data_IF_244166735645
#
_entry.id   IF_244166735645
#
_cell.length_a   1.000
_cell.length_b   1.000
_cell.length_c   1.000
_cell.angle_alpha   90.00
_cell.angle_beta   90.00
_cell.angle_gamma   90.00
#
_symmetry.space_group_name_H-M   'P 1'
#
loop_
_entity.id
_entity.type
_entity.pdbx_description
1 polymer ?
#
# COMPACT_ATOMS: atom_id res chain seq x y z
N UNK A 1 1.25 -20.99 -3.96
CA UNK A 1 0.30 -19.98 -2.90
C UNK A 1 1.81 -19.49 -2.38
N UNK A 2 2.58 -20.20 -0.81
CA UNK A 2 3.86 -19.30 -0.63
C UNK A 2 4.43 -19.08 -0.89
N UNK A 3 4.76 -20.09 -2.49
CA UNK A 3 5.71 -19.62 -3.48
C UNK A 3 5.42 -18.08 -4.34
N UNK A 4 4.54 -17.93 -4.42
CA UNK A 4 3.88 -17.09 -5.56
C UNK A 4 3.94 -15.28 -4.64
N UNK A 5 3.80 -15.64 -3.28
CA UNK A 5 4.01 -14.50 -2.13
C UNK A 5 5.35 -14.24 -1.86
N UNK A 6 6.10 -15.59 -1.76
CA UNK A 6 7.41 -14.87 -1.54
C UNK A 6 8.15 -14.34 -3.05
N UNK A 7 7.50 -14.96 -4.32
CA UNK A 7 8.55 -14.09 -5.40
C UNK A 7 7.56 -12.89 -5.05
N UNK A 8 6.60 -12.22 -4.81
CA UNK A 8 6.18 -11.11 -4.98
C UNK A 8 6.63 -10.39 -3.67
N UNK A 9 7.14 -10.54 -2.54
CA UNK A 9 7.86 -9.92 -2.00
C UNK A 9 9.71 -9.51 -2.31
N UNK A 10 10.00 -10.75 -3.37
CA UNK A 10 11.30 -10.50 -3.51
C UNK A 10 11.11 -9.22 -4.43
N UNK A 11 10.22 -9.18 -5.26
CA UNK A 11 9.41 -8.54 -6.55
C UNK A 11 9.31 -7.30 -5.88
N UNK A 12 9.13 -6.88 -4.60
CA UNK A 12 8.61 -5.61 -4.49
C UNK A 12 9.74 -4.73 -3.66
N UNK A 13 11.11 -5.86 -3.03
CA UNK A 13 12.20 -5.25 -2.07
C UNK A 13 13.18 -5.12 -3.37
N UNK A 14 13.16 -5.52 -4.56
CA UNK A 14 14.18 -5.12 -6.07
C UNK A 14 13.43 -3.73 -6.48
N UNK A 15 12.15 -3.07 -6.03
CA UNK A 15 11.67 -1.76 -6.73
C UNK A 15 12.66 -0.73 -6.43
N UNK A 16 13.37 -0.06 -7.51
CA UNK A 16 14.04 1.19 -7.36
C UNK A 16 13.14 2.39 -6.89
N UNK A 17 13.10 2.63 -5.60
CA UNK A 17 12.55 3.40 -5.24
C UNK A 17 12.84 4.95 -6.20
N UNK A 18 13.98 5.22 -6.02
CA UNK A 18 14.25 6.84 -6.78
C UNK A 18 14.16 6.57 -8.06
N UNK A 19 13.61 5.86 -8.55
CA UNK A 19 12.93 5.92 -10.23
C UNK A 19 11.54 5.98 -10.03
N UNK A 20 10.55 5.90 -8.59
CA UNK A 20 9.07 5.61 -8.52
C UNK A 20 8.80 7.13 -8.09
N UNK A 21 7.26 7.18 -8.51
CA UNK A 21 6.66 8.30 -8.24
C UNK A 21 5.73 8.54 -6.88
N UNK A 22 5.95 9.10 -5.86
CA UNK A 22 5.15 8.91 -4.78
C UNK A 22 3.73 9.62 -4.72
N UNK A 23 2.66 9.02 -5.13
CA UNK A 23 1.20 10.31 -4.69
C UNK A 23 0.46 9.81 -3.28
N UNK A 24 0.11 10.47 -2.33
CA UNK A 24 -0.65 10.61 -1.73
C UNK A 24 -2.35 10.85 -2.33
N UNK A 25 -2.77 9.63 -1.71
CA UNK A 25 -4.32 10.04 -2.20
C UNK A 25 -5.18 9.37 -0.41
N UNK A 26 -6.62 10.21 -0.78
CA UNK A 26 -6.97 10.16 0.14
C UNK A 26 -8.37 8.73 -0.58
N UNK A 27 -8.86 8.04 0.46
CA UNK A 27 -10.01 7.42 0.54
C UNK A 27 -11.08 8.02 1.13
N UNK A 28 -12.70 7.79 0.49
CA UNK A 28 -13.81 8.44 0.82
C UNK A 28 -14.53 6.80 0.74
N UNK A 29 -15.86 6.53 1.70
CA UNK A 29 -16.86 5.93 1.99
C UNK A 29 -17.97 5.96 2.41
N UNK A 30 -18.80 6.39 1.91
CA UNK A 30 -19.86 6.85 2.30
C UNK A 30 -21.05 5.49 2.70
N UNK A 31 -20.77 4.30 1.68
CA UNK A 31 -21.88 2.93 2.10
C UNK A 31 -20.52 1.74 1.84
N UNK A 32 -20.96 0.65 1.40
CA UNK A 32 -20.43 -0.33 1.26
C UNK A 32 -20.03 -0.42 0.09
N UNK A 33 -19.63 0.60 -0.50
CA UNK A 33 -19.32 0.76 -2.20
C UNK A 33 -17.52 0.37 -2.34
N UNK A 34 -17.24 0.80 -3.48
CA UNK A 34 -15.40 0.86 -4.16
C UNK A 34 -15.65 2.12 -3.41
N UNK A 35 -14.26 2.58 -2.61
CA UNK A 35 -14.27 4.40 -1.91
C UNK A 35 -13.85 5.04 -3.45
N UNK A 36 -13.99 6.20 -3.20
CA UNK A 36 -13.46 7.55 -4.40
C UNK A 36 -12.26 7.85 -3.83
N UNK A 37 -11.29 7.83 -5.07
CA UNK A 37 -10.27 8.47 -4.29
C UNK A 37 -9.63 9.82 -5.00
N UNK A 38 -9.16 10.52 -3.54
CA UNK A 38 -8.50 11.76 -4.30
C UNK A 38 -7.41 12.31 -4.01
N UNK A 39 -6.09 12.92 -5.23
CA UNK A 39 -5.07 12.88 -4.58
C UNK A 39 -4.52 14.29 -3.82
N UNK A 40 -3.54 14.12 -3.36
CA UNK A 40 -3.39 15.13 -2.41
C UNK A 40 -2.43 15.99 -2.79
N UNK A 41 -2.48 17.10 -3.04
CA UNK A 41 -0.93 17.92 -3.84
C UNK A 41 -0.36 17.63 -2.26
N UNK A 42 1.10 17.05 -2.51
CA UNK A 42 1.91 17.56 -1.58
C UNK A 42 3.20 18.04 -2.37
N UNK A 43 4.16 18.53 -1.47
CA UNK A 43 5.50 19.00 -1.52
C UNK A 43 6.50 18.24 -1.51
N UNK A 44 7.39 18.52 -2.84
CA UNK A 44 8.40 17.84 -3.22
C UNK A 44 9.59 17.14 -1.94
N UNK A 45 9.41 17.59 -0.88
CA UNK A 45 9.87 17.66 0.69
C UNK A 45 9.02 16.73 1.31
N UNK A 46 7.50 16.00 1.56
CA UNK A 46 6.78 15.66 1.91
C UNK A 46 6.98 14.68 0.97
N UNK A 47 6.96 14.65 -0.25
CA UNK A 47 6.96 13.37 -1.13
C UNK A 47 8.39 12.64 -0.54
N UNK A 48 9.59 13.36 -0.79
CA UNK A 48 10.53 12.37 0.19
C UNK A 48 10.87 11.91 1.00
N UNK A 49 10.38 12.38 2.10
CA UNK A 49 10.29 12.14 3.29
C UNK A 49 9.67 10.69 3.26
N UNK A 50 8.47 10.50 2.61
CA UNK A 50 7.45 9.33 2.15
C UNK A 50 8.45 8.42 1.89
N UNK A 51 9.35 8.71 0.52
CA UNK A 51 10.43 8.00 0.13
C UNK A 51 11.21 7.32 0.77
N UNK A 52 12.01 8.49 1.76
CA UNK A 52 13.08 7.88 2.59
C UNK A 52 12.52 7.23 3.78
N UNK A 53 11.31 7.35 4.24
CA UNK A 53 10.73 5.76 5.21
C UNK A 53 10.55 4.55 4.55
N UNK A 54 9.84 3.95 3.34
CA UNK A 54 9.53 3.43 2.23
C UNK A 54 11.51 2.57 1.89
N UNK A 55 12.27 3.81 1.77
CA UNK A 55 13.63 3.03 1.72
C UNK A 55 14.27 2.39 2.76
N UNK A 56 13.98 3.12 3.90
CA UNK A 56 14.39 2.27 5.08
C UNK A 56 14.02 1.30 5.58
N UNK A 57 12.56 1.33 4.96
CA UNK A 57 11.47 -0.28 5.52
C UNK A 57 12.16 -1.14 4.40
N UNK A 58 12.23 -0.97 3.29
CA UNK A 58 13.06 -2.22 2.30
C UNK A 58 14.16 -2.29 2.47
N UNK A 59 15.15 -1.73 3.10
CA UNK A 59 16.37 -1.75 3.55
C UNK A 59 16.29 -2.70 4.66
N UNK A 60 16.01 -2.85 5.58
CA UNK A 60 15.34 -3.38 6.92
C UNK A 60 15.02 -4.97 6.08
N UNK A 61 14.09 -4.72 5.68
CA UNK A 61 13.54 -6.14 4.97
C UNK A 61 14.26 -6.89 4.60
N UNK A 62 15.15 -6.02 3.33
CA UNK A 62 16.22 -6.84 2.41
C UNK A 62 17.44 -7.49 3.57
N UNK A 63 17.55 -6.71 4.68
CA UNK A 63 18.46 -7.52 5.59
C UNK A 63 17.98 -8.53 6.12
N UNK A 64 16.87 -8.62 7.01
CA UNK A 64 15.83 -9.79 7.44
C UNK A 64 15.98 -10.81 6.89
N UNK A 65 15.86 -10.48 5.41
CA UNK A 65 15.39 -11.63 4.21
C UNK A 65 16.75 -12.06 3.90
N UNK A 66 18.08 -11.45 3.78
CA UNK A 66 19.37 -12.14 4.02
C UNK A 66 19.59 -12.99 4.95
N UNK A 67 19.36 -12.97 6.17
CA UNK A 67 19.61 -13.28 7.56
C UNK A 67 18.58 -14.70 7.21
N UNK A 68 17.70 -14.42 6.54
CA UNK A 68 16.49 -15.74 6.68
C UNK A 68 15.52 -15.35 7.88
N UNK A 69 15.89 -14.20 8.55
CA UNK A 69 14.48 -13.71 9.31
C UNK A 69 13.04 -13.61 9.36
N UNK A 70 13.45 -13.26 7.85
CA UNK A 70 11.82 -13.03 7.70
C UNK A 70 10.71 -14.27 7.20
N UNK A 71 10.11 -14.37 8.05
CA UNK A 71 8.90 -15.22 8.11
C UNK A 71 7.04 -14.77 7.24
N UNK A 72 7.26 -15.27 6.62
CA UNK A 72 6.29 -14.96 5.43
C UNK A 72 4.58 -16.17 6.01
N UNK A 73 3.49 -14.92 6.37
CA UNK A 73 2.44 -16.02 6.47
C UNK A 73 0.81 -15.49 5.94
N UNK A 74 -0.24 -16.40 5.73
CA UNK A 74 -1.07 -15.48 5.07
C UNK A 74 -2.12 -15.32 6.31
N UNK A 75 -2.41 -13.72 6.02
CA UNK A 75 -3.01 -13.09 6.67
C UNK A 75 -4.48 -13.36 7.73
N UNK A 76 -4.41 -13.39 9.24
CA UNK A 76 -5.27 -13.86 10.03
C UNK A 76 -5.83 -12.43 10.47
N UNK A 77 -7.11 -12.36 10.16
CA UNK A 77 -7.59 -10.93 11.24
C UNK A 77 -7.10 -10.94 12.90
N UNK A 78 -6.88 -12.38 13.52
CA UNK A 78 -7.29 -12.67 14.79
C UNK A 78 -5.55 -12.27 15.44
N UNK A 79 -4.23 -12.65 14.52
CA UNK A 79 -2.97 -12.65 14.42
C UNK A 79 -2.11 -11.59 14.83
N UNK A 80 -1.55 -11.80 15.50
CA UNK A 80 -0.40 -10.54 16.41
C UNK A 80 0.95 -11.03 15.69
N UNK A 81 1.31 -9.86 14.56
CA UNK A 81 2.28 -10.36 13.73
C UNK A 81 3.98 -10.02 15.31
N UNK A 82 4.66 -11.17 15.15
CA UNK A 82 5.86 -10.50 15.48
C UNK A 82 6.62 -9.50 14.57
N UNK A 83 7.91 -8.72 14.59
CA UNK A 83 8.44 -7.86 14.15
C UNK A 83 9.27 -8.40 13.25
N UNK A 84 9.71 -10.08 12.62
CA UNK A 84 9.91 -10.47 11.54
C UNK A 84 9.37 -11.20 10.73
N UNK A 85 8.00 -10.96 11.33
CA UNK A 85 6.80 -11.80 10.64
C UNK A 85 6.01 -11.01 9.47
N UNK A 86 5.58 -11.14 8.65
CA UNK A 86 4.81 -10.52 7.25
C UNK A 86 3.83 -11.11 7.01
N UNK A 87 2.54 -10.42 6.75
CA UNK A 87 1.17 -11.39 5.94
C UNK A 87 1.26 -10.98 4.80
N UNK A 88 0.34 -11.59 3.78
CA UNK A 88 0.09 -11.88 2.56
C UNK A 88 -1.42 -12.11 2.62
N UNK A 89 -2.28 -11.38 1.67
CA UNK A 89 -3.15 -11.30 1.35
C UNK A 89 -3.58 -11.71 -0.23
N UNK A 90 -3.85 -12.90 -0.73
CA UNK A 90 -4.44 -13.34 -1.98
C UNK A 90 -5.56 -12.23 -2.94
N UNK A 91 -5.46 -11.48 -3.45
CA UNK A 91 -6.12 -10.57 -4.20
C UNK A 91 -7.45 -10.97 -4.95
N UNK A 92 -6.62 -12.15 -5.87
CA UNK A 92 -7.74 -13.39 -6.71
C UNK A 92 -9.20 -14.04 -5.65
N UNK A 93 -9.10 -13.97 -4.03
CA UNK A 93 -9.74 -14.42 -3.06
C UNK A 93 -10.67 -13.36 -2.57
N UNK A 94 -10.69 -11.90 -3.31
CA UNK A 94 -11.26 -10.84 -2.56
C UNK A 94 -11.59 -9.55 -3.40
N UNK A 95 -12.55 -10.09 -4.42
CA UNK A 95 -13.32 -9.05 -5.50
C UNK A 95 -13.45 -7.67 -5.49
N UNK A 96 -13.93 -7.15 -4.02
CA UNK A 96 -14.03 -6.06 -3.60
C UNK A 96 -12.41 -5.07 -3.19
N UNK A 97 -11.18 -6.28 -2.91
CA UNK A 97 -10.08 -5.30 -2.96
C UNK A 97 -9.76 -5.28 -3.88
N UNK A 98 -9.86 -5.93 -5.08
CA UNK A 98 -9.20 -6.08 -6.21
C UNK A 98 -9.94 -4.56 -7.27
N UNK A 99 -11.46 -4.66 -6.90
CA UNK A 99 -12.09 -3.84 -7.68
C UNK A 99 -11.69 -2.32 -6.59
N UNK A 100 -11.07 -1.81 -5.33
CA UNK A 100 -10.36 -0.96 -5.01
C UNK A 100 -9.39 -0.70 -5.24
N UNK A 101 -8.01 -2.11 -5.67
CA UNK A 101 -6.56 -1.85 -6.12
C UNK A 101 -7.07 -0.98 -7.57
N UNK A 102 -7.72 -1.78 -8.56
CA UNK A 102 -7.88 -0.91 -9.91
C UNK A 102 -8.43 0.62 -10.06
N UNK A 103 -9.12 1.09 -9.48
CA UNK A 103 -9.52 2.08 -9.28
C UNK A 103 -7.94 2.90 -8.64
N UNK A 104 -7.29 2.33 -8.15
CA UNK A 104 -5.75 3.27 -8.05
C UNK A 104 -4.78 3.04 -9.36
N UNK A 105 -5.08 2.15 -10.35
CA UNK A 105 -4.34 1.90 -11.25
C UNK A 105 -3.94 2.97 -12.35
N UNK A 106 -4.80 4.07 -12.65
CA UNK A 106 -4.44 5.75 -13.02
C UNK A 106 -4.68 6.56 -12.35
N UNK A 107 -3.68 6.63 -11.16
CA UNK A 107 -3.40 7.84 -10.11
C UNK A 107 -3.30 9.37 -11.04
N UNK A 108 -3.63 9.69 -12.58
CA UNK A 108 -3.39 10.43 -12.98
C UNK A 108 -4.60 11.16 -13.59
N UNK A 109 -5.68 10.03 -13.60
CA UNK A 109 -7.11 10.63 -13.58
C UNK A 109 -7.98 11.10 -12.81
N UNK A 110 -6.79 10.78 -11.39
CA UNK A 110 -7.87 10.72 -10.00
C UNK A 110 -7.93 12.17 -9.85
N UNK A 111 -9.60 12.64 -9.31
CA UNK A 111 -9.48 14.30 -8.79
C UNK A 111 -8.18 14.76 -7.71
N UNK A 112 -7.72 16.20 -7.88
CA UNK A 112 -7.00 16.65 -7.14
C UNK A 112 -8.38 16.82 -5.58
N UNK A 113 -7.82 16.62 -4.91
CA UNK A 113 -8.70 17.00 -3.09
C UNK A 113 -9.16 17.86 -3.18
N UNK A 114 -10.16 18.63 -2.89
CA UNK A 114 -10.72 19.94 -2.32
C UNK A 114 -11.83 19.55 -1.40
N UNK A 115 -11.53 20.55 -0.19
CA UNK A 115 -12.22 20.64 0.60
C UNK A 115 -13.87 20.11 0.52
N UNK A 116 -14.58 19.31 -0.02
CA UNK A 116 -16.15 18.93 -0.65
C UNK A 116 -16.57 18.53 0.88
N UNK A 117 -17.67 18.81 1.30
CA UNK A 117 -18.13 18.51 2.20
C UNK A 117 -18.44 17.12 2.33
N UNK A 118 -19.75 16.83 1.43
CA UNK A 118 -19.22 14.76 1.22
C UNK A 118 -18.60 14.08 0.68
N UNK A 119 -17.16 14.48 0.43
CA UNK A 119 -16.18 13.45 0.38
C UNK A 119 -15.61 13.58 1.88
N UNK A 120 -15.37 14.71 2.65
CA UNK A 120 -14.59 14.78 3.98
C UNK A 120 -15.56 14.00 4.96
N UNK A 121 -16.74 13.82 4.70
CA UNK A 121 -17.67 12.84 5.84
C UNK A 121 -17.51 11.15 5.14
N UNK A 122 -16.90 10.96 4.25
CA UNK A 122 -16.89 9.67 4.18
C UNK A 122 -15.10 9.31 4.36
N UNK A 123 -14.53 10.28 4.90
CA UNK A 123 -13.16 10.04 4.90
C UNK A 123 -13.16 8.73 5.87
N UNK A 124 -12.12 8.03 5.58
CA UNK A 124 -11.32 6.72 6.10
C UNK A 124 -10.08 7.00 6.24
N UNK A 125 -9.52 6.73 7.67
CA UNK A 125 -8.14 6.57 8.32
C UNK A 125 -7.46 4.86 8.74
#
# INVERSE_FOLDING_TARGET
MRADAQKALVDLLDIDLDACTIQLCLASLLEDDVPEFQKVTVSKEIAQEFQSIVTSFVAKWNRDTEKGDLILHQYDAMSKLDRHEIEYLKLDDHDSIMEQVESLSSPAQLEVFKEDDEFVKGLRF
#
